data_IF_026314396149
#
_entry.id   IF_026314396149
#
_cell.length_a   1.000
_cell.length_b   1.000
_cell.length_c   1.000
_cell.angle_alpha   90.00
_cell.angle_beta   90.00
_cell.angle_gamma   90.00
#
_symmetry.space_group_name_H-M   'P 1'
#
loop_
_entity.id
_entity.type
_entity.pdbx_description
1 polymer ?
#
# COMPACT_ATOMS: atom_id res chain seq x y z
N UNK A 1 -30.67 -33.40 -33.61
CA UNK A 1 -29.87 -33.51 -34.72
C UNK A 1 -28.63 -32.76 -33.90
N UNK A 2 -27.59 -34.20 -33.08
CA UNK A 2 -26.41 -33.33 -33.16
C UNK A 2 -24.95 -33.20 -33.83
N UNK A 3 -24.30 -32.39 -33.92
CA UNK A 3 -22.96 -32.38 -34.52
C UNK A 3 -21.68 -31.98 -33.71
N UNK A 4 -21.05 -32.71 -33.41
CA UNK A 4 -19.81 -32.61 -32.79
C UNK A 4 -18.75 -32.01 -34.01
N UNK A 5 -17.79 -31.72 -33.71
CA UNK A 5 -15.85 -31.89 -33.76
C UNK A 5 -15.31 -30.57 -33.33
N UNK A 6 -14.96 -30.69 -32.20
CA UNK A 6 -13.50 -31.21 -31.65
C UNK A 6 -12.33 -30.29 -32.74
N UNK A 7 -11.78 -29.71 -32.17
CA UNK A 7 -10.05 -29.29 -32.40
C UNK A 7 -9.46 -29.27 -30.85
N UNK A 8 -9.40 -30.30 -30.41
CA UNK A 8 -8.06 -29.76 -29.02
C UNK A 8 -6.83 -29.32 -29.50
N UNK A 9 -7.19 -28.29 -28.78
CA UNK A 9 -5.85 -27.93 -27.86
C UNK A 9 -5.84 -28.14 -26.72
N UNK A 10 -4.98 -29.33 -25.69
CA UNK A 10 -5.25 -29.62 -24.31
C UNK A 10 -4.32 -28.03 -24.13
N UNK A 11 -4.93 -27.07 -23.51
CA UNK A 11 -3.98 -26.58 -22.61
C UNK A 11 -4.66 -27.13 -21.14
N UNK A 12 -2.91 -28.50 -20.55
CA UNK A 12 -3.33 -28.66 -19.36
C UNK A 12 -2.75 -27.86 -18.77
N UNK A 13 -3.69 -26.88 -17.63
CA UNK A 13 -3.33 -26.02 -16.50
C UNK A 13 -3.50 -27.00 -15.83
N UNK A 14 -2.62 -27.92 -15.32
CA UNK A 14 -1.91 -28.19 -14.39
C UNK A 14 -1.84 -27.46 -12.75
N UNK A 15 -2.93 -27.29 -12.48
CA UNK A 15 -3.51 -27.07 -10.89
C UNK A 15 -2.03 -26.27 -10.16
N UNK A 16 -1.88 -24.84 -10.19
CA UNK A 16 -1.53 -23.84 -9.56
C UNK A 16 -2.46 -23.43 -8.68
N UNK A 17 -3.08 -23.52 -8.62
CA UNK A 17 -4.38 -22.94 -7.54
C UNK A 17 -3.72 -23.52 -6.33
N UNK A 18 -3.20 -22.44 -5.89
CA UNK A 18 -2.25 -22.07 -5.00
C UNK A 18 -3.84 -21.77 -3.64
N UNK A 19 -4.29 -22.20 -2.85
CA UNK A 19 -5.44 -22.15 -2.01
C UNK A 19 -4.78 -20.35 -0.99
N UNK A 20 -5.25 -19.49 -1.64
CA UNK A 20 -4.11 -18.21 -0.91
C UNK A 20 -5.07 -17.68 -0.04
N UNK A 21 -5.19 -18.76 0.87
CA UNK A 21 -5.84 -18.48 2.18
C UNK A 21 -5.32 -18.62 3.27
N UNK A 22 -3.74 -18.89 3.16
CA UNK A 22 -2.68 -18.84 4.09
C UNK A 22 -1.00 -18.11 3.58
N UNK A 23 -1.95 -16.77 3.49
CA UNK A 23 -0.61 -15.72 3.74
C UNK A 23 -0.44 -15.92 5.71
N UNK A 24 0.54 -15.64 5.99
CA UNK A 24 0.83 -15.87 7.57
C UNK A 24 0.41 -14.75 8.34
N UNK A 25 -0.64 -14.30 8.89
CA UNK A 25 -1.10 -13.41 9.58
C UNK A 25 0.22 -12.94 11.00
N UNK A 26 0.62 -11.43 10.61
CA UNK A 26 1.53 -11.38 11.81
C UNK A 26 0.42 -10.92 13.26
N UNK A 27 1.40 -11.56 14.16
CA UNK A 27 1.05 -10.99 15.61
C UNK A 27 1.28 -9.70 16.21
N UNK A 28 1.03 -9.06 16.82
CA UNK A 28 1.24 -7.38 16.88
C UNK A 28 1.76 -7.43 18.30
N UNK A 29 3.09 -6.74 18.76
CA UNK A 29 3.55 -6.59 20.00
C UNK A 29 2.44 -5.44 20.55
N UNK A 30 1.79 -5.58 21.92
CA UNK A 30 0.99 -5.20 22.61
C UNK A 30 1.57 -3.59 23.46
N UNK A 31 2.91 -3.72 22.98
CA UNK A 31 3.06 -2.23 23.51
C UNK A 31 3.15 -1.40 22.76
N UNK A 32 3.46 -1.51 21.31
CA UNK A 32 4.11 -0.16 20.07
C UNK A 32 3.03 -0.44 19.55
N UNK A 33 2.47 -1.81 18.76
CA UNK A 33 1.70 -1.96 17.74
C UNK A 33 2.62 -2.87 16.41
N UNK A 34 3.56 -2.94 16.67
CA UNK A 34 4.73 -3.43 16.07
C UNK A 34 4.20 -4.80 15.26
N UNK A 35 4.20 -5.10 13.97
CA UNK A 35 4.05 -6.44 13.60
C UNK A 35 5.38 -7.60 13.47
N UNK A 36 4.92 -8.71 14.47
CA UNK A 36 5.75 -10.19 14.72
C UNK A 36 5.29 -11.05 14.05
N UNK A 37 6.63 -11.44 13.34
CA UNK A 37 5.99 -12.49 12.57
C UNK A 37 7.00 -13.48 13.25
N UNK A 38 6.51 -14.87 13.51
CA UNK A 38 7.60 -16.29 13.85
C UNK A 38 8.56 -16.40 12.93
N UNK A 39 9.58 -17.18 12.68
CA UNK A 39 10.66 -17.56 12.41
C UNK A 39 9.69 -18.53 10.86
N UNK A 40 8.74 -19.52 11.41
CA UNK A 40 8.08 -19.78 10.24
C UNK A 40 6.94 -19.21 9.11
N UNK A 41 6.63 -18.05 9.75
CA UNK A 41 5.63 -17.35 8.89
C UNK A 41 6.50 -16.29 7.93
N UNK A 42 8.02 -16.05 8.65
CA UNK A 42 9.09 -15.30 7.48
C UNK A 42 9.43 -16.13 6.60
N UNK A 43 9.59 -17.29 6.99
CA UNK A 43 10.16 -18.63 6.08
C UNK A 43 8.80 -18.65 4.61
N UNK A 44 7.77 -19.06 5.30
CA UNK A 44 6.66 -18.90 4.37
C UNK A 44 6.50 -18.06 3.53
N UNK A 45 6.57 -16.90 3.84
CA UNK A 45 6.79 -15.35 3.24
C UNK A 45 7.97 -15.30 2.38
N UNK A 46 9.01 -15.72 2.44
CA UNK A 46 10.03 -15.56 1.83
C UNK A 46 10.09 -16.69 0.83
N UNK A 47 9.48 -17.83 1.36
CA UNK A 47 9.65 -18.74 0.03
C UNK A 47 8.37 -18.26 -1.08
N UNK A 48 7.20 -17.75 -0.30
CA UNK A 48 6.42 -17.03 -1.37
C UNK A 48 6.86 -16.21 -2.39
N UNK A 49 7.88 -15.40 -1.90
CA UNK A 49 8.43 -14.22 -2.51
C UNK A 49 9.62 -14.57 -3.56
N UNK A 50 9.88 -16.26 -2.90
CA UNK A 50 11.42 -16.51 -3.90
C UNK A 50 10.79 -17.41 -4.86
N UNK A 51 9.75 -18.13 -4.54
CA UNK A 51 8.97 -18.92 -5.71
C UNK A 51 8.52 -17.41 -6.61
N UNK A 52 8.09 -16.55 -6.39
CA UNK A 52 7.82 -14.87 -6.40
C UNK A 52 8.76 -15.26 -7.91
N UNK A 53 10.09 -14.28 -7.73
CA UNK A 53 10.78 -14.57 -8.55
C UNK A 53 11.24 -15.64 -9.70
N UNK A 54 11.11 -16.51 -9.10
CA UNK A 54 11.61 -18.10 -10.00
C UNK A 54 10.56 -18.43 -11.60
N UNK A 55 8.83 -17.67 -11.28
CA UNK A 55 8.02 -18.06 -12.07
C UNK A 55 8.09 -16.61 -12.83
N UNK A 56 8.36 -15.17 -12.45
CA UNK A 56 8.88 -14.32 -13.14
C UNK A 56 10.22 -14.25 -14.15
N UNK A 57 11.08 -15.11 -13.85
CA UNK A 57 12.11 -15.58 -14.62
C UNK A 57 11.55 -16.41 -15.56
N UNK A 58 10.58 -17.53 -15.47
CA UNK A 58 10.19 -18.10 -16.36
C UNK A 58 9.54 -17.47 -17.58
N UNK A 59 8.59 -16.90 -16.62
CA UNK A 59 7.55 -16.09 -17.76
C UNK A 59 8.63 -14.97 -18.56
N UNK A 60 9.52 -14.53 -17.98
CA UNK A 60 10.86 -13.50 -18.76
C UNK A 60 11.80 -14.77 -19.76
N UNK A 61 11.53 -15.63 -19.47
CA UNK A 61 12.83 -16.44 -20.69
C UNK A 61 11.44 -16.59 -21.71
N UNK A 62 10.33 -17.38 -21.24
CA UNK A 62 9.07 -17.90 -22.10
C UNK A 62 8.69 -16.34 -22.97
N UNK A 63 9.25 -15.37 -22.94
CA UNK A 63 9.42 -13.56 -23.44
C UNK A 63 10.01 -13.50 -24.78
N UNK A 64 11.34 -14.03 -23.83
CA UNK A 64 12.35 -13.57 -24.71
C UNK A 64 12.97 -14.55 -25.96
N UNK A 65 12.26 -15.30 -26.11
CA UNK A 65 12.50 -15.90 -27.60
C UNK A 65 12.23 -15.78 -29.07
N UNK A 66 11.75 -14.63 -28.93
CA UNK A 66 12.01 -13.85 -29.77
C UNK A 66 12.26 -12.38 -29.84
N UNK A 67 14.14 -12.11 -29.78
CA UNK A 67 14.03 -10.61 -30.48
C UNK A 67 15.57 -11.14 -31.06
N UNK A 68 15.98 -11.38 -32.55
CA UNK A 68 17.20 -11.15 -32.82
C UNK A 68 18.53 -10.38 -32.31
N UNK A 69 19.33 -10.58 -31.61
CA UNK A 69 20.21 -9.85 -31.53
C UNK A 69 21.11 -8.39 -32.26
N UNK A 70 21.31 -7.87 -31.72
CA UNK A 70 22.77 -6.70 -32.46
C UNK A 70 22.89 -5.41 -30.98
N UNK A 71 24.28 -4.66 -31.23
CA UNK A 71 25.15 -5.13 -29.91
C UNK A 71 25.19 -3.64 -29.24
N UNK A 72 25.42 -3.87 -27.85
CA UNK A 72 25.97 -2.84 -27.14
C UNK A 72 26.47 -1.52 -27.71
N UNK A 73 26.63 -0.36 -27.58
CA UNK A 73 27.25 0.89 -27.05
C UNK A 73 27.03 1.33 -25.51
N UNK A 74 27.95 1.28 -24.81
CA UNK A 74 27.40 1.71 -23.21
C UNK A 74 27.70 3.39 -24.21
N UNK A 75 27.28 4.02 -23.22
CA UNK A 75 27.43 5.67 -22.85
C UNK A 75 25.88 5.63 -21.24
N UNK A 76 26.90 5.60 -20.03
CA UNK A 76 26.85 6.62 -19.20
C UNK A 76 25.31 7.01 -18.66
N UNK A 77 24.42 6.42 -17.79
CA UNK A 77 23.88 6.74 -17.28
C UNK A 77 23.68 6.07 -15.55
N UNK A 78 24.35 7.38 -14.95
CA UNK A 78 24.12 7.53 -13.52
C UNK A 78 23.75 6.28 -12.49
N UNK A 79 24.27 6.51 -11.59
CA UNK A 79 24.27 5.63 -10.18
C UNK A 79 23.40 5.87 -9.32
N UNK A 80 22.41 5.07 -9.29
CA UNK A 80 21.72 4.80 -8.16
C UNK A 80 20.76 5.83 -7.20
N UNK A 81 19.99 6.17 -7.28
CA UNK A 81 18.36 6.62 -6.15
C UNK A 81 18.21 5.14 -5.27
N UNK A 82 18.93 4.28 -5.46
CA UNK A 82 18.11 2.76 -5.36
C UNK A 82 17.68 2.18 -3.99
N UNK A 83 18.91 3.01 -3.10
CA UNK A 83 18.55 2.82 -1.49
C UNK A 83 18.94 3.56 -0.51
N UNK A 84 17.48 4.53 -0.41
CA UNK A 84 16.86 5.08 0.88
C UNK A 84 16.45 4.57 1.85
N UNK A 85 17.77 3.95 2.73
CA UNK A 85 17.07 3.53 3.76
C UNK A 85 16.05 3.89 4.52
N UNK A 86 15.43 5.18 4.36
CA UNK A 86 14.66 5.45 5.08
C UNK A 86 13.13 5.78 4.87
N UNK A 87 13.11 5.18 2.99
CA UNK A 87 11.98 5.13 2.54
C UNK A 87 11.65 3.19 2.07
N UNK A 88 10.65 2.65 3.39
CA UNK A 88 10.34 0.98 3.20
C UNK A 88 9.08 0.70 2.02
N UNK A 89 8.90 1.76 1.32
CA UNK A 89 8.29 1.44 0.01
C UNK A 89 8.94 1.48 -1.01
N UNK A 90 10.02 2.32 -1.06
CA UNK A 90 11.01 2.83 -2.26
C UNK A 90 10.31 3.53 -3.36
N UNK A 91 9.59 4.84 -2.56
CA UNK A 91 8.66 5.48 -3.26
C UNK A 91 9.53 6.20 -4.08
N UNK A 92 9.71 6.74 -5.48
CA UNK A 92 10.79 7.55 -6.02
C UNK A 92 10.12 8.92 -5.95
N UNK A 93 11.09 9.24 -5.19
CA UNK A 93 10.58 10.99 -5.02
C UNK A 93 11.45 11.58 -6.02
N UNK A 94 11.23 13.09 -6.09
CA UNK A 94 11.67 13.95 -7.04
C UNK A 94 13.01 13.80 -6.42
N UNK A 95 13.85 13.20 -5.91
CA UNK A 95 15.37 13.17 -5.74
C UNK A 95 15.48 14.05 -4.94
N UNK A 96 16.93 15.03 -5.34
CA UNK A 96 17.47 15.67 -3.88
C UNK A 96 16.85 17.04 -3.77
N UNK A 97 15.96 17.73 -4.38
CA UNK A 97 15.54 18.58 -4.10
C UNK A 97 14.44 18.08 -3.01
N UNK A 98 13.14 17.16 -3.31
CA UNK A 98 12.56 17.15 -1.68
C UNK A 98 13.12 17.20 -0.67
N UNK A 99 14.31 16.16 -0.84
CA UNK A 99 15.25 16.09 0.53
C UNK A 99 15.48 17.55 1.00
N UNK A 100 15.80 18.39 0.12
CA UNK A 100 16.73 19.81 0.47
C UNK A 100 15.46 20.72 1.04
N UNK A 101 14.46 20.83 0.94
CA UNK A 101 12.97 21.07 0.66
C UNK A 101 12.26 20.40 2.56
N UNK A 102 12.25 19.65 2.24
CA UNK A 102 11.86 18.73 3.26
C UNK A 102 12.82 19.33 4.48
N UNK A 103 13.88 18.89 4.22
CA UNK A 103 15.34 19.13 5.74
C UNK A 103 15.30 20.69 6.39
N UNK A 104 14.85 22.09 5.47
CA UNK A 104 14.48 23.33 5.46
C UNK A 104 13.26 23.40 5.98
N UNK A 105 12.47 23.06 5.91
CA UNK A 105 10.68 22.93 6.16
C UNK A 105 10.67 22.41 7.84
N UNK A 106 11.41 21.28 7.91
CA UNK A 106 12.15 20.42 9.49
C UNK A 106 12.57 21.55 10.33
N UNK A 107 13.61 22.10 9.33
CA UNK A 107 14.26 23.03 10.67
C UNK A 107 13.32 24.43 10.62
N UNK A 108 12.63 24.85 9.63
CA UNK A 108 12.21 26.13 10.12
C UNK A 108 11.24 25.51 10.81
N UNK A 109 10.24 24.55 11.69
CA UNK A 109 9.26 23.75 12.11
C UNK A 109 10.14 23.99 13.56
N UNK A 110 10.99 23.23 13.91
CA UNK A 110 11.64 23.04 14.96
C UNK A 110 12.54 24.46 15.48
N UNK A 111 12.64 25.85 14.68
CA UNK A 111 13.08 26.78 15.31
C UNK A 111 12.38 27.73 16.23
N UNK A 112 13.15 27.44 17.78
CA UNK A 112 12.82 28.75 18.57
C UNK A 112 13.19 29.76 18.56
N UNK A 113 12.83 30.37 18.74
CA UNK A 113 12.86 32.40 19.09
C UNK A 113 14.09 32.10 20.13
N UNK A 114 15.24 33.05 19.47
CA UNK A 114 16.61 32.77 20.07
C UNK A 114 16.73 33.37 21.57
N UNK A 115 15.68 34.67 21.80
CA UNK A 115 15.63 35.43 22.82
C UNK A 115 14.79 35.17 24.01
N UNK A 116 13.34 34.30 23.29
CA UNK A 116 12.48 33.68 24.51
C UNK A 116 12.39 32.36 24.59
N UNK A 117 13.35 31.50 23.90
CA UNK A 117 13.28 30.27 23.58
C UNK A 117 11.09 29.62 23.75
N UNK A 118 10.75 30.54 22.71
CA UNK A 118 9.73 30.16 22.41
C UNK A 118 9.43 29.35 20.72
N UNK A 119 8.46 28.53 20.73
CA UNK A 119 7.98 29.20 18.90
C UNK A 119 6.88 29.98 18.63
N UNK A 120 7.21 30.29 17.58
CA UNK A 120 6.46 31.65 17.18
C UNK A 120 5.18 31.19 16.81
N UNK A 121 4.48 32.21 17.48
CA UNK A 121 2.68 32.11 17.01
C UNK A 121 2.14 31.18 15.84
N UNK A 122 3.08 30.96 15.18
CA UNK A 122 2.28 30.04 13.95
C UNK A 122 3.02 28.66 14.00
N UNK A 123 3.70 28.17 15.06
CA UNK A 123 4.45 27.22 14.75
C UNK A 123 3.62 26.43 15.96
N UNK A 124 2.99 24.97 15.56
CA UNK A 124 2.36 24.08 16.56
C UNK A 124 3.40 23.53 17.34
N UNK A 125 3.96 23.68 19.05
CA UNK A 125 4.73 22.85 19.22
C UNK A 125 4.58 21.58 18.97
N UNK A 126 5.33 20.82 18.69
CA UNK A 126 5.38 19.47 18.34
C UNK A 126 5.57 18.89 19.83
N UNK A 127 4.68 18.46 20.38
CA UNK A 127 4.69 18.06 21.55
C UNK A 127 4.98 16.19 21.08
N UNK A 128 6.49 15.86 20.76
CA UNK A 128 7.17 14.63 20.67
C UNK A 128 6.75 13.50 21.66
N UNK A 129 6.42 14.12 22.84
CA UNK A 129 5.93 12.69 24.04
C UNK A 129 4.99 12.07 23.23
N UNK A 130 3.72 13.19 23.17
CA UNK A 130 2.17 12.73 23.11
C UNK A 130 1.85 11.99 21.46
N UNK A 131 3.36 12.39 20.86
CA UNK A 131 3.77 11.25 19.83
C UNK A 131 3.63 9.65 19.99
N UNK A 132 4.01 9.39 20.93
CA UNK A 132 4.19 7.82 21.51
C UNK A 132 3.26 7.71 22.52
N UNK A 133 2.38 8.15 22.82
CA UNK A 133 1.36 8.09 23.99
C UNK A 133 -0.55 7.38 22.71
N UNK A 134 0.34 6.36 22.91
CA UNK A 134 -1.01 5.70 22.09
C UNK A 134 -2.04 5.46 22.77
N UNK A 135 -3.09 5.61 22.90
CA UNK A 135 -4.23 5.29 23.78
C UNK A 135 -4.76 3.72 23.90
N UNK A 136 -4.51 3.24 25.04
CA UNK A 136 -4.68 1.90 25.32
C UNK A 136 -6.38 1.18 24.97
N UNK A 137 -7.12 1.98 25.32
CA UNK A 137 -8.60 1.59 24.53
C UNK A 137 -8.34 0.94 22.83
N UNK A 138 -7.20 1.26 21.93
CA UNK A 138 -6.75 0.93 20.80
C UNK A 138 -5.87 -0.03 21.02
N UNK A 139 -5.29 -0.79 21.98
CA UNK A 139 -4.21 -1.71 22.43
C UNK A 139 -3.04 -1.16 21.91
N UNK A 140 -2.78 0.03 22.44
CA UNK A 140 -1.33 0.65 21.99
C UNK A 140 -1.12 0.25 20.71
N UNK A 141 -2.09 0.70 19.14
CA UNK A 141 -1.56 0.15 17.88
C UNK A 141 -2.98 1.20 17.33
N UNK A 142 -2.56 2.02 16.47
CA UNK A 142 -3.36 2.85 15.54
C UNK A 142 -3.03 2.50 13.91
N UNK A 143 -3.52 1.91 13.41
CA UNK A 143 -3.40 1.30 11.67
C UNK A 143 -4.24 2.49 11.06
N UNK A 144 -3.97 2.10 9.54
CA UNK A 144 -4.35 3.46 8.20
C UNK A 144 -4.53 2.59 7.50
N UNK A 145 -6.14 2.97 6.65
CA UNK A 145 -6.48 2.44 5.75
C UNK A 145 -6.97 3.13 4.56
N UNK A 146 -6.35 3.12 3.24
CA UNK A 146 -7.15 3.37 2.22
C UNK A 146 -7.74 2.96 1.25
N UNK A 147 -8.69 3.60 0.86
CA UNK A 147 -9.36 3.19 -0.34
C UNK A 147 -8.75 3.94 -1.72
N UNK A 148 -8.79 3.03 -2.26
CA UNK A 148 -7.81 3.90 -3.99
C UNK A 148 -8.48 2.79 -5.10
N UNK A 149 -8.30 3.15 -6.18
CA UNK A 149 -8.99 2.79 -7.38
C UNK A 149 -7.97 3.69 -8.36
N UNK A 150 -7.49 2.55 -9.52
CA UNK A 150 -7.14 3.01 -11.31
C UNK A 150 -8.24 3.14 -11.61
N UNK A 151 -9.09 4.37 -12.42
CA UNK A 151 -9.96 4.20 -12.95
C UNK A 151 -9.72 4.71 -14.53
N UNK A 152 -8.20 4.57 -14.89
CA UNK A 152 -8.03 4.33 -16.07
C UNK A 152 -7.24 3.07 -16.32
N UNK A 153 -7.40 1.79 -15.72
CA UNK A 153 -7.52 0.28 -16.37
C UNK A 153 -8.11 0.13 -16.88
N UNK A 154 -8.10 -0.49 -17.95
CA UNK A 154 -8.61 -0.95 -19.07
C UNK A 154 -9.73 -2.46 -18.43
N UNK A 155 -8.92 -3.44 -17.72
CA UNK A 155 -9.75 -4.14 -17.22
C UNK A 155 -10.65 -3.49 -16.52
N UNK A 156 -10.10 -3.03 -15.37
CA UNK A 156 -11.68 -2.40 -14.39
C UNK A 156 -13.03 -1.66 -14.90
N UNK A 157 -12.23 -0.50 -15.75
CA UNK A 157 -13.26 -0.03 -16.82
C UNK A 157 -14.31 -0.79 -17.50
N UNK A 158 -13.68 -2.16 -18.43
CA UNK A 158 -14.45 -2.93 -18.87
C UNK A 158 -15.30 -3.56 -17.86
N UNK A 159 -15.03 -3.98 -16.74
CA UNK A 159 -15.48 -4.62 -15.80
C UNK A 159 -16.83 -3.45 -15.19
N UNK A 160 -16.62 -2.45 -14.74
CA UNK A 160 -17.75 -1.10 -14.80
C UNK A 160 -18.83 -1.02 -15.16
N UNK A 161 -18.20 -1.23 -16.65
CA UNK A 161 -19.29 -0.58 -18.15
C UNK A 161 -20.29 -2.03 -17.81
N UNK A 162 -20.29 -3.19 -17.48
CA UNK A 162 -21.19 -4.17 -17.43
C UNK A 162 -22.11 -4.15 -16.65
N UNK A 163 -22.04 -2.97 -15.78
CA UNK A 163 -23.24 -3.02 -14.55
C UNK A 163 -23.31 -1.36 -14.16
N UNK A 164 -22.86 0.19 -14.96
CA UNK A 164 -22.80 0.92 -15.13
C UNK A 164 -23.04 1.68 -16.28
N UNK A 165 -24.07 2.03 -16.78
CA UNK A 165 -24.18 2.43 -17.67
C UNK A 165 -23.78 4.35 -18.10
N UNK A 166 -23.83 4.77 -17.00
CA UNK A 166 -23.06 6.43 -16.71
C UNK A 166 -22.76 6.46 -15.67
N UNK A 167 -21.72 7.09 -15.40
CA UNK A 167 -20.85 7.28 -14.66
C UNK A 167 -19.80 8.55 -14.87
N UNK A 168 -19.47 9.13 -13.69
CA UNK A 168 -18.59 10.05 -13.57
C UNK A 168 -17.02 9.69 -13.87
N UNK A 169 -16.64 9.78 -14.89
CA UNK A 169 -14.99 9.05 -15.03
C UNK A 169 -13.92 10.02 -13.67
N UNK A 170 -14.40 11.39 -12.95
CA UNK A 170 -13.72 11.79 -12.16
C UNK A 170 -13.70 11.00 -10.87
N UNK A 171 -14.83 10.92 -10.89
CA UNK A 171 -15.09 10.06 -9.77
C UNK A 171 -13.87 8.80 -9.58
N UNK A 172 -13.62 7.79 -10.17
CA UNK A 172 -12.95 6.79 -10.68
C UNK A 172 -10.72 7.25 -11.01
N UNK A 173 -10.81 8.81 -11.12
CA UNK A 173 -9.35 9.43 -11.74
C UNK A 173 -8.58 9.21 -10.51
N UNK A 174 -7.27 8.25 -11.20
CA UNK A 174 -6.23 7.87 -10.53
C UNK A 174 -5.31 9.65 -10.95
N UNK A 175 -5.03 9.97 -10.01
CA UNK A 175 -4.07 11.55 -10.31
C UNK A 175 -2.41 10.99 -9.93
N UNK A 176 -2.03 9.96 -8.97
CA UNK A 176 -0.88 9.45 -8.81
C UNK A 176 -0.49 9.97 -6.99
N UNK A 177 -2.10 10.38 -6.36
CA UNK A 177 -1.65 11.21 -5.08
C UNK A 177 -1.69 10.08 -4.00
N UNK A 178 -1.78 8.92 -4.21
CA UNK A 178 -2.21 8.10 -3.24
C UNK A 178 -0.19 7.78 -2.67
N UNK A 179 0.51 8.00 -3.61
CA UNK A 179 1.67 7.81 -3.16
C UNK A 179 2.25 9.11 -1.91
N UNK A 180 1.94 10.10 -2.65
CA UNK A 180 2.29 11.71 -1.67
C UNK A 180 0.98 11.69 -0.13
N UNK A 181 0.30 10.51 -0.41
CA UNK A 181 -0.83 10.11 0.81
C UNK A 181 0.36 9.60 1.78
N UNK A 182 0.45 8.39 1.14
CA UNK A 182 1.23 7.59 2.24
C UNK A 182 2.55 8.09 2.81
N UNK A 183 3.08 8.36 1.82
CA UNK A 183 4.17 9.58 2.24
C UNK A 183 4.17 10.57 3.53
N UNK A 184 3.00 11.41 3.42
CA UNK A 184 2.33 12.23 4.35
C UNK A 184 2.15 11.30 5.48
N UNK A 185 1.89 10.23 6.02
CA UNK A 185 1.32 9.83 6.82
C UNK A 185 2.48 9.00 7.19
N UNK A 186 3.97 8.27 6.69
CA UNK A 186 5.08 8.10 7.22
C UNK A 186 5.73 9.27 7.94
N UNK A 187 5.66 10.16 7.39
CA UNK A 187 6.23 11.42 7.69
C UNK A 187 5.70 12.05 9.04
N UNK A 188 4.56 11.91 9.05
CA UNK A 188 3.71 12.47 10.39
C UNK A 188 3.07 12.42 11.21
N UNK A 189 2.29 10.42 11.40
CA UNK A 189 2.29 9.97 11.78
C UNK A 189 3.24 8.66 11.87
N UNK A 190 4.37 9.04 13.01
CA UNK A 190 5.70 8.23 13.11
C UNK A 190 5.11 6.74 13.74
N UNK A 191 3.95 6.78 14.79
CA UNK A 191 3.63 5.66 15.23
C UNK A 191 2.43 4.62 15.00
N UNK A 192 2.29 4.97 13.28
CA UNK A 192 1.51 4.18 12.44
C UNK A 192 2.64 3.24 12.08
N UNK A 193 2.74 1.70 12.13
CA UNK A 193 3.04 0.78 11.97
C UNK A 193 3.00 -0.08 11.29
N UNK A 194 1.08 0.19 10.56
CA UNK A 194 0.87 -1.28 9.85
C UNK A 194 -0.19 0.06 8.61
N UNK A 195 -0.53 -0.31 7.45
CA UNK A 195 -0.68 0.48 6.24
C UNK A 195 -1.51 -0.42 5.73
N UNK A 196 -3.07 -0.42 5.29
CA UNK A 196 -3.38 -1.16 4.14
C UNK A 196 -4.16 -0.47 3.39
N UNK A 197 -4.00 -0.99 1.85
CA UNK A 197 -4.52 -0.09 0.59
C UNK A 197 -5.55 -1.03 0.47
N UNK A 198 -7.20 -0.76 0.61
CA UNK A 198 -8.14 -1.49 -0.22
C UNK A 198 -8.37 -1.32 -1.45
N UNK A 199 -8.16 -2.40 -2.64
CA UNK A 199 -8.39 -1.83 -4.31
C UNK A 199 -9.77 -2.66 -4.51
N UNK A 200 -9.83 -2.55 -6.20
CA UNK A 200 -10.96 -3.48 -6.58
C UNK A 200 -10.06 -4.23 -8.00
N UNK A 201 -8.93 -5.09 -6.74
CA UNK A 201 -8.16 -6.53 -7.33
C UNK A 201 -7.34 -5.38 -8.54
N UNK A 202 -6.77 -4.31 -8.14
CA UNK A 202 -5.62 -3.79 -8.37
C UNK A 202 -4.94 -3.52 -7.78
N UNK A 203 -3.13 -3.18 -8.37
CA UNK A 203 -1.92 -3.00 -7.78
C UNK A 203 -1.49 -1.50 -7.90
N UNK A 204 -1.52 -0.80 -6.75
CA UNK A 204 -0.29 0.66 -7.10
C UNK A 204 0.43 0.67 -7.66
N UNK A 205 0.77 1.52 -9.17
CA UNK A 205 1.51 1.39 -9.77
C UNK A 205 3.38 1.25 -9.79
N UNK A 206 3.48 1.76 -7.89
CA UNK A 206 4.90 1.73 -7.40
C UNK A 206 4.99 0.77 -6.06
N UNK A 207 3.81 -0.09 -6.48
CA UNK A 207 4.70 -1.61 -5.93
C UNK A 207 4.66 -2.49 -6.77
N UNK A 208 5.66 -2.94 -6.53
CA UNK A 208 6.06 -4.66 -7.13
C UNK A 208 5.34 -5.91 -6.41
N UNK A 209 3.81 -6.42 -7.14
CA UNK A 209 2.98 -7.27 -6.51
C UNK A 209 4.38 -8.78 -6.80
N UNK A 210 4.58 -9.49 -5.86
CA UNK A 210 4.40 -10.59 -5.71
C UNK A 210 3.60 -11.44 -6.88
N UNK A 211 4.15 -12.40 -8.38
CA UNK A 211 3.19 -12.75 -8.98
C UNK A 211 2.31 -12.24 -9.53
N UNK A 212 1.98 -10.89 -10.27
CA UNK A 212 0.59 -9.96 -10.30
C UNK A 212 -0.37 -10.49 -9.42
N UNK A 213 -0.12 -11.02 -7.81
CA UNK A 213 -1.07 -11.13 -6.74
C UNK A 213 -1.88 -9.68 -6.51
N UNK A 214 -3.34 -9.36 -6.56
CA UNK A 214 -3.83 -8.30 -5.78
C UNK A 214 -4.04 -8.45 -4.84
N UNK A 215 -3.71 -9.65 -3.84
CA UNK A 215 -3.75 -9.63 -2.26
C UNK A 215 -2.08 -10.03 -2.13
N UNK A 216 -1.40 -8.78 -1.43
CA UNK A 216 -0.32 -9.30 -0.80
C UNK A 216 0.15 -8.47 0.88
N UNK A 217 1.24 -8.73 1.26
CA UNK A 217 1.63 -7.82 2.70
C UNK A 217 3.24 -7.61 1.85
N UNK A 218 3.59 -6.67 2.28
CA UNK A 218 5.28 -6.00 1.94
C UNK A 218 5.68 -6.01 3.54
N UNK A 219 6.86 -6.14 3.74
CA UNK A 219 7.25 -6.19 5.25
C UNK A 219 8.62 -5.25 4.83
N UNK A 220 8.59 -4.06 5.49
CA UNK A 220 10.03 -4.07 5.67
C UNK A 220 10.41 -3.22 6.87
N UNK A 221 11.54 -2.91 7.36
CA UNK A 221 11.95 -1.54 8.68
C UNK A 221 10.64 -1.88 9.48
N UNK A 222 10.06 -2.84 10.24
CA UNK A 222 9.58 -3.33 11.22
C UNK A 222 7.84 -2.56 10.71
N UNK A 223 7.18 -2.42 9.48
CA UNK A 223 6.42 -1.61 8.92
C UNK A 223 5.35 -2.69 8.03
N UNK A 224 4.42 -2.78 8.22
CA UNK A 224 3.64 -3.99 7.26
C UNK A 224 2.73 -2.93 5.99
N UNK A 225 3.00 -3.28 4.98
CA UNK A 225 1.90 -2.57 4.04
C UNK A 225 0.79 -3.65 3.23
N UNK A 226 -0.39 -3.77 3.74
CA UNK A 226 -1.65 -4.92 2.68
C UNK A 226 -2.16 -4.34 1.69
N UNK A 227 -2.51 -4.63 0.83
CA UNK A 227 -2.89 -5.02 -0.24
C UNK A 227 -4.09 -5.66 -0.46
N UNK A 228 -5.80 -5.18 0.32
CA UNK A 228 -6.76 -5.75 0.54
C UNK A 228 -7.44 -5.76 -0.84
N UNK A 229 -7.90 -6.52 -1.83
CA UNK A 229 -9.23 -6.45 -3.03
C UNK A 229 -10.75 -6.65 -1.64
N UNK A 230 -11.25 -5.54 -2.05
CA UNK A 230 -12.28 -5.43 -1.64
C UNK A 230 -13.06 -6.71 -1.20
N UNK A 231 -13.26 -7.32 -2.25
CA UNK A 231 -13.65 -8.87 -2.88
C UNK A 231 -13.55 -9.66 -1.32
N UNK A 232 -12.59 -9.55 -0.78
CA UNK A 232 -11.97 -10.27 0.59
C UNK A 232 -13.00 -9.59 1.99
N UNK A 233 -12.71 -8.47 1.79
CA UNK A 233 -13.93 -7.99 3.15
C UNK A 233 -15.90 -7.64 2.67
N UNK A 234 -16.00 -7.41 1.38
CA UNK A 234 -17.35 -8.07 0.91
C UNK A 234 -17.83 -9.02 0.79
N UNK A 235 -19.00 -9.71 1.28
CA UNK A 235 -20.05 -11.11 0.93
C UNK A 235 -20.02 -11.09 -0.74
N UNK A 236 -19.83 -11.92 -0.99
CA UNK A 236 -20.08 -12.90 -3.00
C UNK A 236 -21.21 -11.94 -2.89
N UNK A 237 -22.75 -11.86 -2.43
CA UNK A 237 -23.46 -11.90 -3.07
C UNK A 237 -24.16 -10.09 -3.35
N UNK A 238 -22.89 -9.55 -2.61
CA UNK A 238 -23.34 -7.89 -2.88
C UNK A 238 -22.04 -7.46 -3.51
N UNK A 239 -20.87 -8.38 -4.39
CA UNK A 239 -20.16 -7.61 -5.60
C UNK A 239 -20.84 -7.91 -6.74
N UNK A 240 -20.27 -7.33 -8.05
CA UNK A 240 -19.27 -6.21 -7.60
C UNK A 240 -19.69 -4.72 -7.16
N UNK A 241 -18.90 -3.96 -6.23
CA UNK A 241 -19.47 -2.65 -6.04
C UNK A 241 -18.40 -1.78 -6.24
N UNK A 242 -18.98 -0.81 -6.67
CA UNK A 242 -17.97 0.39 -7.16
C UNK A 242 -18.36 2.07 -5.91
N UNK A 243 -19.01 1.62 -5.48
CA UNK A 243 -19.50 2.90 -4.56
C UNK A 243 -18.54 3.09 -3.46
N UNK A 244 -17.94 3.90 -2.77
CA UNK A 244 -16.76 3.78 -2.04
C UNK A 244 -17.63 3.95 -0.31
N UNK A 245 -18.37 4.29 -0.09
CA UNK A 245 -19.41 4.19 0.86
C UNK A 245 -19.62 2.54 1.83
N UNK A 246 -19.81 2.00 0.50
CA UNK A 246 -20.32 0.87 0.39
C UNK A 246 -19.10 0.02 0.92
N UNK A 247 -17.92 -0.10 0.79
CA UNK A 247 -16.67 -0.89 0.51
C UNK A 247 -16.08 -0.01 2.11
N UNK A 248 -16.28 1.19 2.77
CA UNK A 248 -16.05 1.80 3.76
C UNK A 248 -16.91 1.64 4.90
N UNK A 249 -18.01 1.00 4.81
CA UNK A 249 -18.73 -0.39 5.59
C UNK A 249 -18.13 -1.20 5.80
N UNK A 250 -17.61 -1.98 5.22
CA UNK A 250 -16.66 -3.04 5.46
C UNK A 250 -15.19 -3.32 5.87
N UNK A 251 -14.81 -1.92 5.99
CA UNK A 251 -13.18 -1.51 6.40
C UNK A 251 -12.65 -2.30 7.63
N UNK A 252 -14.03 -2.81 8.45
CA UNK A 252 -13.49 -3.40 9.95
C UNK A 252 -13.51 -4.93 9.85
N UNK A 253 -14.00 -5.73 8.11
CA UNK A 253 -13.67 -6.89 7.92
C UNK A 253 -12.24 -7.03 8.07
N UNK A 254 -11.10 -6.32 7.40
CA UNK A 254 -10.10 -6.30 7.17
C UNK A 254 -9.55 -7.54 8.53
N UNK A 255 -8.75 -8.53 8.07
CA UNK A 255 -8.06 -9.52 8.80
C UNK A 255 -7.61 -9.61 9.68
N UNK A 256 -6.67 -8.09 9.27
CA UNK A 256 -5.21 -8.25 10.22
C UNK A 256 -5.23 -6.24 10.72
N UNK A 257 -6.53 -5.99 10.56
CA UNK A 257 -6.92 -4.03 11.07
C UNK A 257 -6.87 -4.37 12.46
N UNK A 258 -6.57 -3.47 12.52
CA UNK A 258 -6.43 -3.24 14.50
C UNK A 258 -7.95 -2.62 14.94
N UNK A 259 -8.15 -2.27 16.48
CA UNK A 259 -9.06 -2.04 16.71
C UNK A 259 -9.44 -0.72 16.33
N UNK A 260 -8.45 0.21 16.34
CA UNK A 260 -8.21 1.56 15.97
C UNK A 260 -7.49 1.72 14.85
N UNK A 261 -8.20 2.42 13.70
CA UNK A 261 -7.78 2.81 12.29
C UNK A 261 -8.29 4.21 12.11
N UNK A 262 -7.33 4.83 10.88
CA UNK A 262 -7.66 5.97 10.28
C UNK A 262 -8.02 5.69 9.45
N UNK A 263 -8.97 6.01 8.47
CA UNK A 263 -9.73 5.70 7.11
C UNK A 263 -9.03 6.81 6.46
N UNK A 264 -8.47 6.89 5.44
CA UNK A 264 -8.07 8.19 4.26
C UNK A 264 -8.71 7.45 2.90
N UNK A 265 -8.93 8.93 2.32
CA UNK A 265 -9.20 9.01 0.69
C UNK A 265 -7.68 8.79 0.37
N UNK A 266 -7.56 8.88 -1.26
CA UNK A 266 -5.72 8.71 -1.46
C UNK A 266 -5.35 9.98 -1.90
N UNK A 267 -6.54 10.73 -1.64
CA UNK A 267 -5.84 12.42 -2.18
C UNK A 267 -6.24 13.21 -0.29
N UNK A 268 -6.01 12.60 0.50
CA UNK A 268 -6.00 13.24 2.26
C UNK A 268 -4.42 13.30 2.27
N UNK A 269 -3.97 14.17 3.18
CA UNK A 269 -2.91 14.64 3.11
C UNK A 269 -2.38 15.08 4.24
N UNK A 270 -1.23 14.85 5.26
CA UNK A 270 -1.17 15.39 6.62
C UNK A 270 0.07 16.30 6.44
N UNK A 271 0.01 17.27 6.55
CA UNK A 271 0.90 18.34 6.47
C UNK A 271 2.10 18.86 7.80
N UNK A 272 1.72 18.46 9.22
CA UNK A 272 2.55 18.61 10.54
C UNK A 272 1.97 17.17 11.22
N UNK A 273 3.07 17.09 11.89
CA UNK A 273 3.29 15.95 13.33
C UNK A 273 1.89 16.05 13.38
N UNK A 274 1.05 14.83 13.53
CA UNK A 274 -0.27 15.46 14.12
C UNK A 274 -0.23 13.95 15.24
N UNK A 275 -0.84 14.30 16.57
CA UNK A 275 -0.61 13.32 17.87
C UNK A 275 -1.89 12.51 17.58
N UNK A 276 -1.96 11.23 18.24
CA UNK A 276 -3.28 10.39 18.69
C UNK A 276 -4.32 10.92 19.02
N UNK A 277 -3.81 12.02 20.18
CA UNK A 277 -4.80 12.33 20.88
C UNK A 277 -5.94 13.54 19.97
N UNK A 278 -5.06 13.96 18.68
CA UNK A 278 -6.05 15.04 17.79
C UNK A 278 -7.10 14.05 16.82
N UNK A 279 -7.16 13.13 16.94
CA UNK A 279 -7.54 12.03 15.98
C UNK A 279 -8.94 11.21 16.92
N UNK A 280 -8.24 11.17 18.03
CA UNK A 280 -9.56 10.53 19.58
C UNK A 280 -10.40 12.06 19.73
N UNK A 281 -11.61 11.90 20.13
CA UNK A 281 -12.32 12.45 20.38
C UNK A 281 -12.56 11.70 22.26
N UNK A 282 -11.98 12.34 23.04
CA UNK A 282 -11.86 11.62 24.33
C UNK A 282 -13.53 12.50 24.51
N UNK A 283 -14.54 12.29 25.04
CA UNK A 283 -15.81 12.46 25.21
C UNK A 283 -15.97 13.23 26.67
#
# INVERSE_FOLDING_TARGET
MLFTLSTNTEFQDHDLLIEFSTIPHPKFDKKDGTPIFNKTQLEEYNRYSVLALSIQQKTNEKHDENIDNKPNNAKEKKIDSINDPTDPFKFKTEGLVDQKEESRERKNALQKCVLCNKFTSNQTEIDLQKMTDLPEICNNRIDVVWTWVNGTDPLWLSHLKQYVTKFDANRYRNTDTLVYSIRSVYKYLPYVKNYFIVTDDQVPSFLDAPYNMTSFIVMKNNITLEIVPHSQIIEKKYLPVFNSEAIETNLHKIKNLGECFIYLNDDVFFNKPTPPDYLSKTE
#
